data_IF_515038586555
#
_entry.id   IF_515038586555
#
_cell.length_a   1.000
_cell.length_b   1.000
_cell.length_c   1.000
_cell.angle_alpha   90.00
_cell.angle_beta   90.00
_cell.angle_gamma   90.00
#
_symmetry.space_group_name_H-M   'P 1'
#
loop_
_entity.id
_entity.type
_entity.pdbx_description
1 polymer ?
#
# COMPACT_ATOMS: atom_id res chain seq x y z
N UNK A 1 -3.09 -4.44 -23.22
CA UNK A 1 -4.08 -3.54 -22.65
C UNK A 1 -3.80 -3.00 -21.43
N UNK A 2 -2.69 -1.59 -21.34
CA UNK A 2 -2.09 -1.59 -20.49
C UNK A 2 -3.19 -0.31 -19.43
N UNK A 3 -3.04 -1.18 -18.15
CA UNK A 3 -3.25 -0.26 -17.08
C UNK A 3 -3.26 0.77 -16.73
N UNK A 4 -2.78 2.10 -16.96
CA UNK A 4 -1.76 2.92 -16.92
C UNK A 4 -2.02 3.20 -15.62
N UNK A 5 -0.47 3.67 -14.99
CA UNK A 5 -0.19 4.03 -13.55
C UNK A 5 -0.25 5.44 -13.38
N UNK A 6 -0.84 5.85 -14.39
CA UNK A 6 -0.51 7.43 -14.50
C UNK A 6 -1.48 8.20 -13.26
N UNK A 7 -2.80 7.51 -12.97
CA UNK A 7 -3.58 8.30 -12.42
C UNK A 7 -3.69 8.81 -10.52
N UNK A 8 -3.04 7.75 -10.58
CA UNK A 8 -3.55 7.81 -8.85
C UNK A 8 -2.30 8.24 -7.88
N UNK A 9 -1.23 8.87 -8.62
CA UNK A 9 -0.04 9.55 -7.89
C UNK A 9 -0.30 11.23 -7.94
N UNK A 10 -0.86 11.71 -8.33
CA UNK A 10 -1.48 13.01 -8.01
C UNK A 10 -1.03 13.40 -6.59
N UNK A 11 -0.22 14.06 -5.88
CA UNK A 11 -0.24 15.11 -4.83
C UNK A 11 -1.54 15.31 -4.11
N UNK A 12 -1.49 13.92 -3.12
CA UNK A 12 -2.66 14.42 -1.70
C UNK A 12 -1.26 15.48 -0.82
N UNK A 13 -1.68 16.52 -0.59
CA UNK A 13 -0.90 18.01 0.07
C UNK A 13 -0.37 17.14 1.41
N UNK A 14 1.36 17.52 1.50
CA UNK A 14 1.47 17.37 2.89
C UNK A 14 0.82 17.97 3.97
N UNK A 15 -0.04 17.35 4.61
CA UNK A 15 -0.77 18.28 6.05
C UNK A 15 1.07 18.86 6.67
N UNK A 16 1.17 19.76 6.80
CA UNK A 16 2.19 20.34 7.27
C UNK A 16 2.85 21.24 8.60
N UNK A 17 1.61 20.82 9.52
CA UNK A 17 2.23 20.55 10.91
C UNK A 17 2.99 20.34 11.95
N UNK A 18 3.49 20.92 13.11
CA UNK A 18 4.53 20.06 13.58
C UNK A 18 3.99 19.24 14.61
N UNK A 19 2.37 19.50 15.10
CA UNK A 19 1.37 18.82 15.59
C UNK A 19 1.32 17.39 15.29
N UNK A 20 0.70 17.37 13.86
CA UNK A 20 0.95 15.78 13.21
C UNK A 20 1.90 14.80 13.20
N UNK A 21 3.17 15.29 13.58
CA UNK A 21 4.26 14.70 13.12
C UNK A 21 5.04 14.13 14.40
N UNK A 22 4.05 14.91 15.71
CA UNK A 22 4.51 14.35 17.39
C UNK A 22 3.23 13.21 17.35
N UNK A 23 2.21 13.26 16.91
CA UNK A 23 0.79 12.39 17.21
C UNK A 23 1.71 11.05 16.40
N UNK A 24 1.72 11.39 15.26
CA UNK A 24 2.07 10.10 14.18
C UNK A 24 3.39 9.33 14.84
N UNK A 25 4.25 9.57 15.87
CA UNK A 25 5.67 9.32 16.32
C UNK A 25 4.70 8.42 17.60
N UNK A 26 3.97 9.38 18.55
CA UNK A 26 3.57 8.75 19.70
C UNK A 26 2.56 7.07 19.39
N UNK A 27 1.67 7.37 18.35
CA UNK A 27 0.50 6.15 18.01
C UNK A 27 1.44 5.65 17.50
N UNK A 28 2.80 5.40 16.24
CA UNK A 28 3.80 4.58 16.03
C UNK A 28 4.71 3.26 17.34
N UNK A 29 4.76 4.88 18.20
CA UNK A 29 5.36 3.60 19.52
C UNK A 29 4.48 2.84 20.37
N UNK A 30 3.37 3.09 20.51
CA UNK A 30 2.11 2.22 20.47
C UNK A 30 1.85 1.21 19.70
N UNK A 31 2.24 0.62 18.76
CA UNK A 31 2.11 -0.48 17.84
C UNK A 31 3.53 -0.75 18.13
N UNK A 32 4.39 -0.43 18.56
CA UNK A 32 5.55 -0.84 18.66
C UNK A 32 5.91 -1.44 19.72
N UNK A 33 5.56 -0.99 21.12
CA UNK A 33 4.82 -1.63 22.32
C UNK A 33 4.07 -2.78 22.34
N UNK A 34 3.27 -2.99 21.42
CA UNK A 34 2.28 -4.14 21.34
C UNK A 34 2.81 -5.18 19.93
N UNK A 35 4.00 -5.31 20.33
CA UNK A 35 4.83 -6.36 19.48
C UNK A 35 4.75 -6.34 17.61
N UNK A 36 3.72 -5.83 17.54
CA UNK A 36 3.37 -4.98 15.74
C UNK A 36 4.14 -4.19 15.16
N UNK A 37 4.12 -5.06 13.77
CA UNK A 37 4.81 -4.45 12.46
C UNK A 37 4.27 -3.28 11.52
N UNK A 38 4.99 -1.71 11.51
CA UNK A 38 4.09 -1.13 10.36
C UNK A 38 5.12 -0.80 9.58
N UNK A 39 4.80 -0.33 8.28
CA UNK A 39 5.22 0.21 7.07
C UNK A 39 5.04 1.64 6.97
N UNK A 40 5.33 2.63 7.18
CA UNK A 40 4.82 3.96 6.74
C UNK A 40 5.61 4.65 5.53
N UNK A 41 5.17 5.66 4.89
CA UNK A 41 5.84 6.61 4.42
C UNK A 41 6.29 7.17 4.70
N UNK A 42 7.58 7.70 4.60
CA UNK A 42 8.59 9.13 5.41
C UNK A 42 7.92 10.31 4.10
N UNK A 43 7.48 11.18 5.14
CA UNK A 43 7.05 13.15 4.67
C UNK A 43 8.27 13.77 3.97
N UNK A 44 8.19 14.54 3.35
CA UNK A 44 9.08 15.49 2.28
C UNK A 44 10.32 15.85 3.34
N UNK A 45 9.84 16.53 4.65
CA UNK A 45 10.69 17.65 5.87
C UNK A 45 11.08 16.21 6.82
N UNK A 46 10.75 14.82 6.64
CA UNK A 46 11.32 13.84 7.71
C UNK A 46 12.66 14.39 8.19
N UNK A 47 12.95 14.76 9.64
CA UNK A 47 14.67 14.83 10.42
C UNK A 47 14.90 13.47 10.86
N UNK A 48 16.16 13.22 10.61
CA UNK A 48 16.61 11.90 11.27
C UNK A 48 17.96 12.00 11.40
N UNK A 49 18.47 11.47 12.31
CA UNK A 49 20.29 10.80 12.16
C UNK A 49 19.90 9.89 11.67
N UNK A 50 20.67 9.53 10.74
CA UNK A 50 21.27 8.01 10.68
C UNK A 50 22.52 7.67 11.45
N UNK A 51 21.85 6.29 11.78
CA UNK A 51 23.12 5.40 13.06
C UNK A 51 23.99 4.75 12.26
N UNK A 52 23.45 3.87 11.32
CA UNK A 52 24.01 2.42 10.84
C UNK A 52 23.05 2.37 8.71
N UNK A 53 24.33 2.14 7.72
CA UNK A 53 23.83 1.58 6.89
C UNK A 53 24.18 0.03 6.58
N UNK A 54 22.72 -0.44 6.01
CA UNK A 54 23.11 -2.12 5.39
C UNK A 54 23.67 -2.16 4.25
N UNK A 55 24.20 -2.90 3.59
CA UNK A 55 24.58 -3.17 2.46
C UNK A 55 23.28 -3.80 1.87
N UNK A 56 23.33 -2.94 -0.10
CA UNK A 56 22.01 -3.54 -0.54
C UNK A 56 22.13 -3.95 -2.16
N UNK A 57 22.21 -4.64 -2.71
CA UNK A 57 21.88 -5.25 -3.62
C UNK A 57 20.76 -4.60 -4.83
N UNK A 58 21.54 -3.65 -5.83
CA UNK A 58 21.38 -2.67 -6.53
C UNK A 58 20.13 -3.46 -7.42
N UNK A 59 20.20 -4.95 -7.41
CA UNK A 59 19.09 -5.08 -8.73
C UNK A 59 18.02 -5.42 -8.12
N UNK A 60 17.26 -5.12 -6.73
CA UNK A 60 16.28 -5.36 -6.08
C UNK A 60 15.01 -4.02 -6.25
N UNK A 61 16.12 -2.54 -6.93
CA UNK A 61 15.45 -1.69 -6.78
C UNK A 61 15.50 -0.96 -5.68
N UNK A 62 16.16 -1.49 -4.75
CA UNK A 62 16.16 -0.98 -3.25
C UNK A 62 17.69 0.12 -3.30
N UNK A 63 17.32 1.26 -3.28
CA UNK A 63 18.65 2.31 -3.13
C UNK A 63 19.74 2.49 -1.96
N UNK A 64 19.07 2.33 -1.01
CA UNK A 64 19.23 2.29 0.38
C UNK A 64 18.62 1.91 1.40
N UNK A 65 19.28 0.96 2.66
CA UNK A 65 18.87 0.48 3.65
C UNK A 65 19.21 1.19 5.31
N UNK A 66 18.45 1.68 5.89
CA UNK A 66 19.33 2.79 6.96
C UNK A 66 18.21 2.35 8.60
N UNK A 67 19.50 1.96 9.58
CA UNK A 67 18.76 2.39 10.40
C UNK A 67 19.10 3.91 11.10
N UNK A 68 17.92 4.73 11.72
CA UNK A 68 17.99 5.65 11.75
C UNK A 68 17.25 5.58 13.25
N UNK A 69 17.56 7.43 13.84
CA UNK A 69 17.00 7.94 14.90
C UNK A 69 16.36 9.39 14.48
N UNK A 70 14.71 9.49 15.29
CA UNK A 70 14.24 10.64 14.91
C UNK A 70 15.07 12.10 15.55
N UNK A 71 15.72 12.93 14.84
CA UNK A 71 16.50 13.84 15.33
C UNK A 71 15.71 14.96 16.27
N UNK A 72 14.35 15.54 15.71
CA UNK A 72 13.47 16.21 16.72
C UNK A 72 12.70 15.86 17.89
N UNK A 73 13.10 17.07 18.74
CA UNK A 73 12.88 16.74 20.27
C UNK A 73 11.17 16.24 20.59
N UNK A 74 10.50 16.44 19.83
CA UNK A 74 9.30 16.04 20.36
C UNK A 74 8.82 14.42 19.50
N UNK A 75 9.07 14.48 18.26
CA UNK A 75 8.97 13.34 17.86
C UNK A 75 10.16 12.26 18.44
N UNK A 76 11.21 12.00 18.50
CA UNK A 76 12.22 11.42 19.48
C UNK A 76 11.57 11.17 20.90
N UNK A 77 10.84 12.06 21.72
CA UNK A 77 10.09 11.95 22.87
C UNK A 77 8.92 10.88 22.68
N UNK A 78 8.59 10.94 21.17
CA UNK A 78 7.25 10.03 21.09
C UNK A 78 7.68 8.81 20.77
N UNK A 79 8.76 8.97 20.05
CA UNK A 79 9.45 7.51 19.60
C UNK A 79 10.43 7.43 19.64
N UNK A 80 11.44 6.84 21.24
CA UNK A 80 12.80 7.03 21.29
C UNK A 80 13.05 6.32 20.60
N UNK A 81 12.97 4.71 20.35
CA UNK A 81 13.70 4.29 19.64
C UNK A 81 14.36 3.91 18.05
N UNK A 82 15.04 3.20 17.67
CA UNK A 82 15.35 2.92 16.25
C UNK A 82 14.26 2.69 15.55
N UNK A 83 14.38 3.08 14.19
CA UNK A 83 13.51 3.17 12.90
C UNK A 83 14.34 2.86 11.82
N UNK A 84 13.84 2.01 10.56
CA UNK A 84 14.34 1.44 9.52
C UNK A 84 13.96 2.19 8.30
N UNK A 85 14.65 2.98 7.75
CA UNK A 85 14.17 3.56 6.52
C UNK A 85 15.01 3.22 4.88
N UNK A 86 14.34 2.86 4.07
CA UNK A 86 14.15 2.09 2.93
C UNK A 86 13.88 3.33 2.28
N UNK A 87 14.59 3.27 1.23
CA UNK A 87 14.61 4.39 -0.40
C UNK A 87 14.43 3.41 -1.21
N UNK A 88 13.56 3.31 -1.97
CA UNK A 88 13.30 2.70 -3.30
C UNK A 88 13.02 3.10 -4.22
N UNK A 89 13.05 2.83 -5.73
CA UNK A 89 12.75 3.26 -6.70
C UNK A 89 12.40 1.82 -7.73
N UNK A 90 10.80 2.37 -8.18
CA UNK A 90 10.77 1.11 -8.90
C UNK A 90 11.18 0.86 -9.93
N UNK A 91 11.38 0.29 -11.21
CA UNK A 91 12.16 -0.34 -12.51
C UNK A 91 11.61 0.37 -13.29
N UNK A 92 10.30 -0.13 -13.30
CA UNK A 92 9.23 0.63 -14.32
C UNK A 92 8.68 1.81 -14.49
N UNK A 93 8.55 2.42 -13.22
CA UNK A 93 8.24 3.60 -12.86
C UNK A 93 9.42 4.46 -11.99
N UNK A 94 10.08 5.53 -12.31
CA UNK A 94 10.99 6.14 -12.18
C UNK A 94 10.86 7.07 -10.76
N UNK A 95 9.46 6.26 -9.59
CA UNK A 95 9.39 7.13 -8.44
C UNK A 95 10.22 6.87 -7.49
N UNK A 96 10.51 7.26 -6.88
CA UNK A 96 11.38 7.43 -5.26
C UNK A 96 10.02 7.46 -3.92
N UNK A 97 10.33 6.21 -3.52
CA UNK A 97 10.00 6.01 -2.53
C UNK A 97 10.89 6.16 -1.32
N UNK A 98 10.45 6.47 0.18
CA UNK A 98 11.22 6.14 0.89
C UNK A 98 9.95 5.76 2.26
N UNK A 99 10.45 4.84 3.02
CA UNK A 99 9.53 3.68 3.79
C UNK A 99 10.57 4.25 4.76
N UNK A 100 9.37 3.78 5.90
CA UNK A 100 9.69 3.61 7.84
C UNK A 100 8.93 2.92 8.17
N UNK A 101 9.76 1.64 9.19
CA UNK A 101 9.10 0.60 9.38
C UNK A 101 10.05 0.17 10.78
N UNK A 102 9.55 -0.52 11.77
CA UNK A 102 10.29 -1.33 12.96
C UNK A 102 10.88 -2.70 12.28
N UNK A 103 10.25 -3.06 11.35
CA UNK A 103 10.81 -4.59 10.79
C UNK A 103 12.15 -4.45 10.54
N UNK A 104 12.99 -5.19 10.77
CA UNK A 104 14.48 -5.53 11.24
C UNK A 104 14.65 -6.92 10.20
N UNK A 105 14.02 -7.66 10.00
CA UNK A 105 13.88 -8.81 10.35
C UNK A 105 13.79 -9.59 8.47
N UNK A 106 12.84 -8.39 8.14
CA UNK A 106 12.42 -9.02 6.49
C UNK A 106 13.13 -7.83 5.35
N UNK A 107 13.84 -8.42 4.12
CA UNK A 107 14.43 -7.53 3.74
C UNK A 107 14.20 -6.30 2.76
N UNK A 108 14.48 -5.47 2.36
CA UNK A 108 14.18 -4.09 2.06
C UNK A 108 13.05 -4.42 0.81
N UNK A 109 13.41 -4.78 -0.30
CA UNK A 109 12.74 -5.36 -1.40
C UNK A 109 10.94 -5.68 -0.60
N UNK A 110 11.14 -6.84 -0.21
CA UNK A 110 10.07 -7.44 0.41
C UNK A 110 8.93 -6.35 0.92
N UNK A 111 9.61 -5.66 2.06
CA UNK A 111 9.18 -4.61 2.56
C UNK A 111 8.05 -3.43 1.24
N UNK A 112 9.28 -3.01 0.49
CA UNK A 112 8.61 -2.09 -0.65
C UNK A 112 7.11 -2.92 -1.14
N UNK A 113 7.28 -4.54 -1.49
CA UNK A 113 6.13 -5.60 -1.71
C UNK A 113 5.21 -5.11 -1.49
N UNK A 114 5.17 -5.18 0.11
CA UNK A 114 3.90 -5.03 0.93
C UNK A 114 3.93 -4.14 0.79
N UNK A 115 4.39 -2.68 1.16
CA UNK A 115 4.19 -1.54 0.72
C UNK A 115 2.97 -1.04 -0.68
N UNK A 116 3.58 -1.83 -1.79
CA UNK A 116 2.69 -2.04 -2.87
C UNK A 116 0.96 -2.64 -2.98
N UNK A 117 0.79 -3.76 -1.92
CA UNK A 117 -0.10 -4.30 -1.49
C UNK A 117 -1.07 -3.15 -1.14
N UNK A 118 -0.74 -2.12 -0.32
CA UNK A 118 -1.27 -0.80 0.23
C UNK A 118 -2.22 -0.53 -0.84
N UNK A 119 -1.71 -0.09 -2.12
CA UNK A 119 -2.50 0.70 -2.94
C UNK A 119 -3.61 -0.26 -3.98
N UNK A 120 -3.11 -1.59 -3.97
CA UNK A 120 -4.56 -2.85 -4.28
C UNK A 120 -5.62 -2.59 -3.31
N UNK A 121 -5.42 -2.04 -2.34
CA UNK A 121 -6.81 -2.01 -1.28
C UNK A 121 -6.97 -0.55 -1.83
N UNK A 122 -6.13 0.42 -1.95
CA UNK A 122 -6.98 1.75 -2.28
C UNK A 122 -7.67 2.02 -4.16
N UNK A 123 -7.13 0.89 -4.69
CA UNK A 123 -7.70 0.77 -5.85
C UNK A 123 -9.21 -0.70 -5.70
N UNK A 124 -9.21 -1.34 -5.16
CA UNK A 124 -9.89 -1.80 -4.52
C UNK A 124 -11.21 -0.63 -4.37
N UNK A 125 -10.74 0.07 -3.07
CA UNK A 125 -11.86 0.61 -2.58
C UNK A 125 -12.33 1.74 -3.33
N UNK A 126 -11.54 2.20 -4.49
CA UNK A 126 -12.19 3.22 -5.78
C UNK A 126 -12.92 2.38 -6.64
N UNK A 127 -12.78 1.11 -6.86
CA UNK A 127 -13.77 0.28 -7.59
C UNK A 127 -14.76 0.03 -6.83
N UNK A 128 -14.80 -0.38 -5.53
CA UNK A 128 -16.03 -0.60 -4.88
C UNK A 128 -16.65 0.50 -4.57
N UNK A 129 -16.56 2.08 -4.59
CA UNK A 129 -17.17 3.48 -4.56
C UNK A 129 -17.63 3.29 -6.12
N UNK A 130 -16.84 3.12 -7.48
CA UNK A 130 -17.72 3.15 -8.91
C UNK A 130 -18.31 2.72 -9.12
N UNK A 131 -18.03 0.78 -8.69
CA UNK A 131 -19.00 0.22 -8.67
C UNK A 131 -20.15 0.03 -8.24
N UNK A 132 -20.27 0.20 -6.82
CA UNK A 132 -21.73 0.40 -6.13
C UNK A 132 -22.32 1.24 -6.43
N UNK A 133 -23.28 1.47 -7.39
CA UNK A 133 -24.12 1.93 -7.62
C UNK A 133 -25.71 1.09 -6.98
N UNK A 134 -25.99 1.72 -5.82
CA UNK A 134 -26.96 1.38 -4.99
C UNK A 134 -28.33 2.07 -5.43
N UNK A 135 -28.79 1.40 -6.96
CA UNK A 135 -30.03 2.17 -7.62
C UNK A 135 -31.27 2.44 -7.05
N UNK A 136 -31.54 1.44 -5.61
CA UNK A 136 -32.76 1.71 -4.58
C UNK A 136 -32.61 1.20 -3.55
N UNK A 137 -33.01 1.73 -2.60
CA UNK A 137 -32.80 1.17 -1.29
C UNK A 137 -34.16 0.38 -1.10
N UNK A 138 -34.16 -0.86 -1.11
CA UNK A 138 -35.94 -1.91 -0.71
C UNK A 138 -36.20 -1.64 0.56
N UNK A 139 -35.75 -0.92 1.27
CA UNK A 139 -36.09 -0.26 2.84
C UNK A 139 -35.24 0.40 3.42
N UNK A 140 -36.00 0.99 4.21
CA UNK A 140 -35.59 2.16 5.08
C UNK A 140 -35.07 1.53 6.63
N UNK A 141 -35.06 0.98 6.78
CA UNK A 141 -34.45 0.39 8.16
C UNK A 141 -32.88 -0.02 8.16
N UNK A 142 -32.62 0.88 9.12
CA UNK A 142 -31.12 0.69 9.43
C UNK A 142 -30.34 -0.73 9.07
N UNK A 143 -31.23 -2.26 9.78
CA UNK A 143 -30.66 -3.25 9.63
C UNK A 143 -30.77 -4.06 8.04
N UNK A 144 -31.93 -3.37 7.23
CA UNK A 144 -32.10 -3.08 5.89
C UNK A 144 -31.15 -2.75 4.72
N UNK A 145 -30.43 -1.94 5.33
CA UNK A 145 -29.50 -0.93 4.28
C UNK A 145 -28.41 -1.36 4.75
N UNK A 146 -27.99 -1.70 6.41
CA UNK A 146 -26.89 -2.79 6.21
C UNK A 146 -26.34 -3.64 5.91
N UNK A 147 -27.55 -4.74 5.93
CA UNK A 147 -27.26 -5.75 4.74
C UNK A 147 -27.27 -5.81 3.42
N UNK A 148 -28.04 -4.96 2.96
CA UNK A 148 -27.61 -4.36 1.76
C UNK A 148 -26.45 -4.34 1.03
N UNK A 149 -26.11 -3.44 1.90
CA UNK A 149 -24.10 -2.92 2.07
C UNK A 149 -23.41 -4.16 1.50
N UNK A 150 -23.07 -5.23 2.96
CA UNK A 150 -23.05 -6.15 2.96
C UNK A 150 -23.15 -7.34 1.59
N UNK A 151 -23.96 -7.07 1.48
CA UNK A 151 -24.56 -8.38 0.10
C UNK A 151 -23.71 -7.44 -1.18
N UNK A 152 -24.15 -6.29 -1.26
CA UNK A 152 -23.36 -5.96 -1.86
C UNK A 152 -21.92 -5.90 -2.25
N UNK A 153 -21.26 -5.83 -1.16
CA UNK A 153 -19.77 -6.45 -0.77
C UNK A 153 -19.10 -7.52 -0.93
N UNK A 154 -19.89 -8.24 -0.71
CA UNK A 154 -19.61 -9.75 -1.60
C UNK A 154 -19.84 -9.93 -2.60
N UNK A 155 -21.06 -9.60 -3.01
CA UNK A 155 -21.21 -9.72 -4.83
C UNK A 155 -19.76 -9.12 -5.83
N UNK A 156 -19.15 -8.11 -5.25
CA UNK A 156 -18.20 -7.51 -5.57
C UNK A 156 -17.32 -7.97 -5.64
N UNK A 157 -16.88 -8.21 -4.24
CA UNK A 157 -15.74 -9.17 -4.06
C UNK A 157 -15.58 -10.71 -5.23
N UNK A 158 -16.62 -11.16 -5.11
CA UNK A 158 -17.18 -12.25 -5.78
C UNK A 158 -16.70 -11.94 -7.35
N UNK A 159 -17.47 -10.85 -7.73
CA UNK A 159 -16.98 -10.56 -9.89
C UNK A 159 -15.76 -10.08 -9.61
N UNK A 160 -14.72 -9.39 -8.92
CA UNK A 160 -13.49 -9.17 -8.76
C UNK A 160 -12.92 -10.60 -8.96
N UNK A 161 -13.12 -11.55 -8.32
CA UNK A 161 -12.30 -12.72 -8.24
C UNK A 161 -12.31 -14.14 -9.81
N UNK A 162 -13.16 -13.69 -10.40
CA UNK A 162 -13.49 -14.21 -11.91
C UNK A 162 -12.86 -13.26 -12.48
N UNK A 163 -12.81 -12.35 -12.76
CA UNK A 163 -12.19 -11.66 -13.78
C UNK A 163 -10.51 -11.66 -13.57
N UNK A 164 -9.78 -12.44 -12.50
CA UNK A 164 -8.85 -12.82 -12.65
C UNK A 164 -8.52 -14.23 -13.04
N UNK A 165 -9.25 -14.66 -13.46
CA UNK A 165 -9.29 -16.46 -13.66
C UNK A 165 -9.77 -16.42 -15.00
N UNK A 166 -11.02 -15.43 -15.33
CA UNK A 166 -11.16 -15.57 -16.82
C UNK A 166 -9.92 -15.68 -17.87
N UNK A 167 -8.74 -14.07 -17.20
CA UNK A 167 -7.96 -13.81 -18.05
C UNK A 167 -6.68 -14.66 -18.09
N UNK A 168 -6.44 -15.81 -17.32
CA UNK A 168 -5.81 -16.86 -16.99
C UNK A 168 -6.26 -18.00 -18.02
N UNK A 169 -7.43 -18.04 -18.43
CA UNK A 169 -7.85 -19.29 -19.49
C UNK A 169 -7.72 -19.05 -20.60
N UNK A 170 -7.92 -17.11 -21.04
CA UNK A 170 -7.65 -17.05 -22.18
C UNK A 170 -6.14 -17.08 -22.54
N UNK A 171 -5.22 -16.89 -21.93
CA UNK A 171 -3.86 -16.88 -21.82
C UNK A 171 -3.20 -18.65 -22.61
N UNK A 172 -4.04 -19.57 -21.70
CA UNK A 172 -3.75 -20.68 -21.55
C UNK A 172 -4.35 -21.05 -23.34
N UNK A 173 -5.24 -20.62 -23.79
CA UNK A 173 -6.07 -21.03 -24.71
C UNK A 173 -5.25 -20.51 -25.78
N UNK A 174 -4.35 -19.05 -25.70
CA UNK A 174 -3.98 -18.28 -27.01
C UNK A 174 -2.67 -19.46 -27.14
N UNK A 175 -1.74 -19.85 -26.35
CA UNK A 175 -0.48 -20.68 -26.05
C UNK A 175 -1.10 -22.24 -26.88
N UNK A 176 -2.25 -22.87 -26.66
CA UNK A 176 -2.63 -23.64 -27.23
C UNK A 176 -3.45 -23.72 -28.41
N UNK A 177 -2.69 -23.51 -29.71
CA UNK A 177 -3.15 -23.26 -30.81
C UNK A 177 -4.30 -24.44 -31.58
N UNK A 178 -5.15 -24.60 -31.10
CA UNK A 178 -6.65 -25.62 -31.37
C UNK A 178 -7.29 -24.51 -32.35
N UNK A 179 -6.49 -24.79 -33.95
CA UNK A 179 -7.55 -24.40 -35.20
C UNK A 179 -8.95 -24.53 -34.55
N UNK A 180 -10.13 -23.40 -34.98
CA UNK A 180 -11.25 -24.24 -35.05
C UNK A 180 -11.65 -24.70 -36.36
N UNK A 181 -11.95 -26.29 -36.52
CA UNK A 181 -12.11 -26.70 -37.51
C UNK A 181 -13.85 -26.32 -37.47
N UNK A 182 -14.25 -25.57 -38.93
CA UNK A 182 -15.69 -24.92 -38.92
C UNK A 182 -16.70 -26.30 -39.68
N UNK A 183 -17.62 -26.50 -38.54
CA UNK A 183 -19.04 -26.69 -39.34
C UNK A 183 -20.22 -26.06 -39.13
#
# INVERSE_FOLDING_TARGET
MSTSWTGCLSNREPFTSSIELIWTSVRLHRIHRAPAFFITRARRNFRFRRLYSHRVESATGVICDQTIRLQSFYPLRGYPDHLRRIRYQDLQHPQRLIFLTNNFLLPASQIARLYQCRWQIELFFKRIKQHLRIKAFFGISENAVKTQIWVAIRLCLGRHRQKTVASGYQALRDSTGLERVPF
#
